data_IF_976475930733
#
_entry.id   IF_976475930733
#
_cell.length_a   1.000
_cell.length_b   1.000
_cell.length_c   1.000
_cell.angle_alpha   90.00
_cell.angle_beta   90.00
_cell.angle_gamma   90.00
#
_symmetry.space_group_name_H-M   'P 1'
#
loop_
_entity.id
_entity.type
_entity.pdbx_description
1 polymer ?
#
# COMPACT_ATOMS: atom_id res chain seq x y z
N UNK A 1 12.16 -13.99 7.80
CA UNK A 1 10.70 -14.40 8.54
C UNK A 1 10.05 -15.05 8.79
N UNK A 2 9.64 -15.50 9.93
CA UNK A 2 8.57 -16.65 9.95
C UNK A 2 7.43 -16.37 8.67
N UNK A 3 7.58 -18.09 8.58
CA UNK A 3 6.39 -17.86 7.08
C UNK A 3 5.11 -17.67 7.64
N UNK A 4 4.90 -16.63 6.41
CA UNK A 4 3.05 -16.54 7.03
C UNK A 4 2.21 -17.44 6.48
N UNK A 5 1.65 -17.71 7.44
CA UNK A 5 0.30 -18.75 7.08
C UNK A 5 -0.81 -18.40 6.21
N UNK A 6 -0.80 -18.52 5.06
CA UNK A 6 -1.80 -18.07 4.42
C UNK A 6 -3.52 -18.37 4.79
N UNK A 7 -4.29 -17.80 5.66
CA UNK A 7 -5.62 -18.20 5.88
C UNK A 7 -5.84 -19.01 5.15
N UNK A 8 -6.78 -20.25 5.48
CA UNK A 8 -8.29 -20.49 4.20
C UNK A 8 -9.03 -19.20 3.74
N UNK A 9 -9.60 -19.43 2.15
CA UNK A 9 -10.59 -18.63 2.09
C UNK A 9 -12.14 -19.23 2.54
N UNK A 10 -12.57 -17.67 2.91
CA UNK A 10 -14.10 -17.95 3.87
C UNK A 10 -14.56 -17.15 3.13
N UNK A 11 -15.64 -17.17 2.75
CA UNK A 11 -17.34 -16.83 2.10
C UNK A 11 -17.93 -16.79 3.26
N UNK A 12 -19.50 -15.80 2.71
CA UNK A 12 -19.01 -14.56 2.10
C UNK A 12 -17.90 -13.49 2.47
N UNK A 13 -17.68 -12.72 1.61
CA UNK A 13 -16.27 -11.98 2.02
C UNK A 13 -17.36 -10.48 2.72
N UNK A 14 -16.19 -10.32 3.79
CA UNK A 14 -17.10 -9.12 4.44
C UNK A 14 -16.13 -7.98 4.88
N UNK A 15 -14.74 -7.55 4.53
CA UNK A 15 -13.71 -6.55 4.47
C UNK A 15 -13.24 -6.53 2.93
N UNK A 16 -13.30 -5.28 1.99
CA UNK A 16 -12.40 -5.36 1.38
C UNK A 16 -11.12 -4.48 1.20
N UNK A 17 -9.63 -4.70 1.48
CA UNK A 17 -8.58 -3.73 1.34
C UNK A 17 -7.87 -3.31 0.35
N UNK A 18 -8.11 -2.37 -0.22
CA UNK A 18 -7.61 -1.25 -1.27
C UNK A 18 -6.44 -0.75 -1.17
N UNK A 19 -5.09 -0.84 -1.71
CA UNK A 19 -4.39 0.25 -2.51
C UNK A 19 -4.79 0.86 -2.69
N UNK A 20 -4.08 2.16 -3.17
CA UNK A 20 -4.56 3.33 -3.72
C UNK A 20 -3.85 3.18 -5.28
N UNK A 21 -2.19 3.49 -4.85
CA UNK A 21 -1.62 4.31 -6.10
C UNK A 21 -1.15 2.36 -6.76
N UNK A 22 -1.40 2.27 -8.53
CA UNK A 22 -0.91 0.98 -8.98
C UNK A 22 -2.20 0.15 -8.67
N UNK A 23 -3.07 0.38 -8.32
CA UNK A 23 -4.15 -0.70 -7.34
C UNK A 23 -5.53 -0.17 -7.78
N UNK A 24 -6.22 0.99 -6.88
CA UNK A 24 -7.46 1.41 -7.34
C UNK A 24 -7.02 2.63 -8.71
N UNK A 25 -5.85 4.02 -8.19
CA UNK A 25 -6.15 4.53 -9.35
C UNK A 25 -4.56 4.35 -9.98
N UNK A 26 -4.67 4.85 -11.48
CA UNK A 26 -3.62 4.90 -12.31
C UNK A 26 -2.78 6.39 -11.70
N UNK A 27 -1.52 6.85 -12.83
CA UNK A 27 -1.26 8.50 -12.66
C UNK A 27 -2.15 9.54 -12.85
N UNK A 28 -3.06 9.20 -13.91
CA UNK A 28 -4.05 10.09 -14.00
C UNK A 28 -5.03 10.38 -12.34
N UNK A 29 -4.86 9.62 -11.48
CA UNK A 29 -5.43 9.73 -10.29
C UNK A 29 -6.85 9.44 -10.12
N UNK A 30 -7.47 9.06 -11.25
CA UNK A 30 -9.00 8.61 -11.53
C UNK A 30 -9.54 7.26 -11.15
N UNK A 31 -10.28 7.25 -10.10
CA UNK A 31 -11.25 5.90 -10.38
C UNK A 31 -12.19 5.68 -10.97
N UNK A 32 -11.94 4.54 -11.58
CA UNK A 32 -12.60 4.20 -12.66
C UNK A 32 -14.28 3.47 -12.37
N UNK A 33 -14.90 4.44 -13.41
CA UNK A 33 -16.32 4.23 -13.48
C UNK A 33 -17.32 2.90 -12.68
N UNK A 34 -16.59 1.48 -13.07
CA UNK A 34 -17.06 0.46 -12.82
C UNK A 34 -16.67 -0.04 -11.12
N UNK A 35 -15.33 0.51 -11.11
CA UNK A 35 -14.38 0.45 -9.81
C UNK A 35 -15.87 0.55 -8.73
N UNK A 36 -16.06 2.18 -9.11
CA UNK A 36 -16.90 3.05 -7.87
C UNK A 36 -18.08 2.05 -8.00
N UNK A 37 -18.37 1.91 -9.01
CA UNK A 37 -20.14 0.92 -9.09
C UNK A 37 -20.09 -0.08 -8.40
N UNK A 38 -18.93 -1.42 -8.29
CA UNK A 38 -19.03 -2.52 -7.79
C UNK A 38 -18.60 -2.13 -6.16
N UNK A 39 -17.43 -0.74 -5.25
CA UNK A 39 -17.96 -0.52 -4.10
C UNK A 39 -18.68 -0.22 -3.65
N UNK A 40 -19.56 0.63 -4.32
CA UNK A 40 -21.19 0.67 -3.63
C UNK A 40 -22.02 -0.26 -3.70
N UNK A 41 -21.92 -1.08 -4.54
CA UNK A 41 -22.89 -2.45 -4.53
C UNK A 41 -22.51 -3.58 -3.52
N UNK A 42 -21.21 -3.03 -3.28
CA UNK A 42 -20.47 -4.28 -1.82
C UNK A 42 -20.51 -3.18 -0.48
N UNK A 43 -20.39 -2.31 -0.60
CA UNK A 43 -21.44 -1.38 0.66
C UNK A 43 -22.42 -1.76 1.10
N UNK A 44 -23.55 -1.17 -0.47
CA UNK A 44 -25.07 -1.82 0.01
C UNK A 44 -25.27 -2.87 0.38
N UNK A 45 -24.10 -4.42 0.09
CA UNK A 45 -24.66 -5.35 0.94
C UNK A 45 -24.02 -6.09 2.19
N UNK A 46 -23.12 -4.60 2.84
CA UNK A 46 -23.04 -4.51 4.43
C UNK A 46 -21.73 -5.25 4.12
N UNK A 47 -20.71 -5.78 2.91
CA UNK A 47 -19.07 -4.96 2.94
C UNK A 47 -18.58 -4.40 3.55
N UNK A 48 -17.84 -4.12 4.44
CA UNK A 48 -16.59 -3.08 4.64
C UNK A 48 -15.83 -2.67 3.93
N UNK A 49 -15.51 -1.61 3.03
CA UNK A 49 -14.57 -0.93 2.18
C UNK A 49 -13.66 -0.02 2.86
N UNK A 50 -12.15 -0.45 2.63
CA UNK A 50 -10.87 0.58 3.05
C UNK A 50 -10.02 0.62 2.76
N UNK A 51 -9.30 1.98 2.38
CA UNK A 51 -7.94 2.06 2.09
C UNK A 51 -7.14 1.85 3.11
N UNK A 52 -5.87 1.16 2.25
CA UNK A 52 -4.70 0.64 2.95
C UNK A 52 -3.39 1.33 2.51
N UNK A 53 -3.17 2.12 2.42
CA UNK A 53 -1.99 3.15 1.63
C UNK A 53 -0.27 3.36 2.34
N UNK A 54 0.27 3.21 1.17
CA UNK A 54 1.34 4.04 1.51
C UNK A 54 1.36 6.00 2.25
N UNK A 55 0.05 6.08 1.16
CA UNK A 55 0.09 7.83 1.36
C UNK A 55 0.15 8.18 2.34
N UNK A 56 -0.09 10.14 2.98
CA UNK A 56 -0.67 10.45 3.94
C UNK A 56 -2.25 10.39 3.96
N UNK A 57 -2.97 10.28 5.23
CA UNK A 57 -4.01 10.12 5.02
C UNK A 57 -4.95 11.00 4.88
N UNK A 58 -4.61 12.36 5.21
CA UNK A 58 -5.42 13.36 4.57
C UNK A 58 -5.71 13.18 2.89
N UNK A 59 -4.72 12.59 2.51
CA UNK A 59 -4.32 12.63 0.93
C UNK A 59 -5.75 11.51 0.61
N UNK A 60 -5.30 10.17 1.46
CA UNK A 60 -5.93 9.36 0.50
C UNK A 60 -7.56 9.12 1.44
N UNK A 61 -7.75 10.27 1.63
CA UNK A 61 -9.49 10.75 2.43
C UNK A 61 -9.90 11.39 1.35
N UNK A 62 -9.62 12.02 -0.16
CA UNK A 62 -9.97 12.75 -1.11
C UNK A 62 -10.40 11.27 -1.98
N UNK A 63 -9.74 10.12 -1.96
CA UNK A 63 -10.71 8.85 -2.72
C UNK A 63 -11.98 7.96 -1.51
N UNK A 64 -11.14 8.20 -0.42
CA UNK A 64 -12.30 7.57 0.40
C UNK A 64 -13.80 8.59 0.55
N UNK A 65 -13.91 9.81 0.28
CA UNK A 65 -14.83 10.25 0.36
C UNK A 65 -15.53 10.37 -1.36
N UNK A 66 -14.44 10.50 -1.98
CA UNK A 66 -15.71 9.91 -3.57
C UNK A 66 -15.96 8.51 -3.89
N UNK A 67 -15.54 7.55 -2.49
CA UNK A 67 -16.16 6.02 -2.65
C UNK A 67 -17.36 5.75 -1.78
N UNK A 68 -17.85 7.36 -0.76
CA UNK A 68 -18.41 7.34 -0.09
C UNK A 68 -17.93 6.56 1.28
N UNK A 69 -16.83 6.45 1.34
CA UNK A 69 -16.31 5.30 2.52
C UNK A 69 -16.83 6.12 3.71
N UNK A 70 -16.94 4.89 5.12
CA UNK A 70 -17.53 4.83 6.10
C UNK A 70 -16.51 4.03 7.29
N UNK A 71 -15.51 3.44 6.66
CA UNK A 71 -14.51 2.62 7.80
C UNK A 71 -13.33 3.51 7.67
N UNK A 72 -12.46 3.26 8.32
CA UNK A 72 -11.45 4.02 8.80
C UNK A 72 -10.17 3.78 7.55
N UNK A 73 -9.48 4.96 7.63
CA UNK A 73 -8.58 4.94 6.66
C UNK A 73 -7.05 4.55 6.91
N UNK A 74 -6.50 3.88 6.42
CA UNK A 74 -5.27 3.16 7.02
C UNK A 74 -3.98 3.89 5.49
N UNK A 75 -3.10 5.21 6.38
CA UNK A 75 -1.93 5.98 5.85
C UNK A 75 -0.87 5.15 6.63
N UNK A 76 0.37 5.58 5.72
CA UNK A 76 1.64 5.92 6.12
C UNK A 76 2.30 3.93 6.12
N UNK A 77 1.45 3.45 5.58
CA UNK A 77 1.48 1.74 5.58
C UNK A 77 1.48 1.09 6.90
N UNK A 78 -0.09 1.60 7.29
CA UNK A 78 -0.46 1.46 9.07
C UNK A 78 0.41 2.20 10.11
N UNK A 79 0.78 3.20 9.86
CA UNK A 79 1.63 4.30 11.05
C UNK A 79 0.31 4.91 11.30
N UNK A 80 -0.53 5.34 10.71
CA UNK A 80 -1.42 6.41 11.03
C UNK A 80 -2.69 5.74 10.14
N UNK A 81 -3.82 5.59 11.54
CA UNK A 81 -5.37 5.12 11.29
C UNK A 81 -6.06 6.18 11.40
N UNK A 82 -7.36 6.64 10.91
CA UNK A 82 -8.35 7.69 11.00
C UNK A 82 -9.39 7.17 10.74
N UNK A 83 -10.25 7.48 11.35
CA UNK A 83 -11.46 7.16 10.94
C UNK A 83 -12.16 8.44 10.13
N UNK A 84 -13.54 8.13 9.03
CA UNK A 84 -13.74 9.05 8.40
C UNK A 84 -14.53 9.97 9.43
N UNK A 85 -14.26 11.72 8.50
CA UNK A 85 -14.83 12.42 9.16
C UNK A 85 -15.79 12.35 9.44
N UNK A 86 -16.89 13.50 10.15
CA UNK A 86 -18.35 13.35 10.73
C UNK A 86 -19.12 14.13 8.92
N UNK A 87 -20.07 14.11 7.68
CA UNK A 87 -20.55 14.21 6.88
C UNK A 87 -20.32 15.92 7.47
N UNK A 88 -20.37 16.81 6.55
CA UNK A 88 -20.64 18.14 6.66
C UNK A 88 -19.78 19.05 7.26
N UNK A 89 -18.51 18.48 7.88
CA UNK A 89 -17.65 18.77 8.58
C UNK A 89 -16.15 19.04 7.94
N UNK A 90 -15.43 20.27 7.96
CA UNK A 90 -13.78 20.41 7.85
C UNK A 90 -12.62 19.45 8.52
N UNK A 91 -13.51 18.51 9.53
CA UNK A 91 -13.07 18.21 10.49
C UNK A 91 -11.64 16.81 9.88
N UNK A 92 -11.37 16.34 10.31
CA UNK A 92 -10.01 15.25 9.89
C UNK A 92 -10.61 14.64 11.00
N UNK A 93 -11.42 12.94 10.52
CA UNK A 93 -11.48 11.70 11.60
C UNK A 93 -10.37 11.55 12.68
N UNK A 94 -11.37 11.17 13.72
CA UNK A 94 -10.73 10.40 15.07
C UNK A 94 -9.28 9.87 14.65
N UNK A 95 -8.31 10.09 15.28
CA UNK A 95 -7.25 9.21 15.17
C UNK A 95 -7.34 8.30 16.00
N UNK A 96 -7.12 6.94 15.68
CA UNK A 96 -7.31 5.33 16.19
C UNK A 96 -5.92 5.29 16.62
N UNK A 97 -4.75 5.04 15.57
CA UNK A 97 -3.64 4.43 16.07
C UNK A 97 -2.66 5.42 15.11
N UNK A 98 -1.68 6.27 15.93
CA UNK A 98 -0.57 6.58 15.54
C UNK A 98 1.06 5.78 16.17
N UNK A 99 1.35 5.48 14.97
CA UNK A 99 2.86 4.72 15.71
C UNK A 99 4.09 5.71 15.19
N UNK A 100 4.74 6.72 15.80
CA UNK A 100 5.93 7.05 15.34
C UNK A 100 7.16 6.64 15.79
N UNK A 101 8.07 6.90 15.27
CA UNK A 101 9.39 6.65 15.24
C UNK A 101 10.15 7.59 15.69
N UNK A 102 10.65 7.43 17.13
CA UNK A 102 11.49 7.88 17.87
C UNK A 102 12.62 9.17 16.69
N UNK A 103 12.46 10.18 17.82
CA UNK A 103 13.68 11.80 16.66
C UNK A 103 14.99 11.34 16.23
N UNK A 104 15.37 10.64 17.32
CA UNK A 104 16.88 10.26 17.18
C UNK A 104 17.24 9.15 15.91
N UNK A 105 15.91 8.48 15.62
CA UNK A 105 15.53 7.12 14.96
C UNK A 105 15.59 7.90 13.34
N UNK A 106 14.61 8.64 13.42
CA UNK A 106 14.81 9.91 12.21
C UNK A 106 15.76 10.75 11.90
N UNK A 107 16.40 11.64 12.78
CA UNK A 107 17.71 12.26 12.35
C UNK A 107 18.84 11.17 11.92
N UNK A 108 18.78 9.96 12.30
CA UNK A 108 20.08 9.54 11.70
C UNK A 108 19.41 8.93 10.37
N UNK A 109 18.24 8.80 9.95
CA UNK A 109 17.78 8.19 8.88
C UNK A 109 18.37 9.50 7.76
N UNK A 110 17.62 10.84 8.21
CA UNK A 110 17.67 12.02 7.24
C UNK A 110 19.54 11.53 7.23
N UNK A 111 20.22 11.39 8.12
CA UNK A 111 21.55 12.27 7.56
C UNK A 111 22.41 10.72 6.70
N UNK A 112 21.88 9.42 7.24
CA UNK A 112 22.44 8.39 6.17
C UNK A 112 21.60 8.06 5.25
N UNK A 113 20.46 8.71 4.64
CA UNK A 113 20.00 8.95 3.16
C UNK A 113 20.31 10.22 2.29
N UNK A 114 20.63 11.15 2.53
CA UNK A 114 21.18 12.34 2.18
C UNK A 114 23.00 11.76 1.79
N UNK A 115 23.72 11.45 2.76
CA UNK A 115 25.04 10.57 2.23
C UNK A 115 25.19 10.03 1.31
N UNK A 116 23.77 9.40 1.22
CA UNK A 116 23.84 8.55 0.09
C UNK A 116 22.81 9.01 -1.42
N UNK A 117 22.66 10.00 -1.31
CA UNK A 117 21.79 10.93 -2.80
C UNK A 117 20.92 10.91 -2.73
N UNK A 118 20.01 10.35 -1.49
CA UNK A 118 18.56 10.57 -1.61
C UNK A 118 18.00 11.79 -1.00
N UNK A 119 16.95 12.21 -1.31
CA UNK A 119 16.31 13.41 -0.90
C UNK A 119 15.09 13.19 0.36
N UNK A 120 15.46 13.39 1.67
CA UNK A 120 14.58 12.82 2.85
C UNK A 120 13.37 13.70 2.88
N UNK A 121 12.40 13.54 3.18
CA UNK A 121 10.86 14.03 3.04
C UNK A 121 10.43 13.74 4.69
N UNK A 122 10.08 14.25 5.54
CA UNK A 122 9.41 14.15 6.53
C UNK A 122 8.03 13.95 6.94
N UNK A 123 7.30 13.12 6.82
CA UNK A 123 5.56 13.30 7.23
C UNK A 123 5.71 13.05 8.67
N UNK A 124 4.94 13.98 9.43
CA UNK A 124 4.91 14.03 10.99
C UNK A 124 2.87 14.16 10.93
N UNK A 125 2.14 13.26 11.42
CA UNK A 125 0.76 13.24 11.11
C UNK A 125 0.27 13.59 9.66
N UNK A 126 -0.30 14.81 9.49
CA UNK A 126 -1.01 15.48 8.30
C UNK A 126 0.05 16.40 7.43
N UNK A 127 1.27 16.77 8.30
CA UNK A 127 2.23 17.43 7.55
C UNK A 127 3.05 17.07 6.74
N UNK A 128 3.44 17.65 5.81
CA UNK A 128 4.84 17.27 5.26
C UNK A 128 5.65 18.35 5.28
N UNK A 129 7.01 17.40 5.59
CA UNK A 129 8.42 18.84 5.50
C UNK A 129 9.02 18.43 4.88
N UNK A 130 9.76 19.68 3.55
CA UNK A 130 10.56 19.31 2.83
C UNK A 130 12.00 20.17 3.20
N UNK A 131 13.34 20.00 2.29
CA UNK A 131 13.92 20.84 2.17
C UNK A 131 13.68 21.78 1.58
N UNK A 132 14.06 23.45 1.61
CA UNK A 132 13.65 24.39 1.37
C UNK A 132 13.67 24.65 -0.29
N UNK A 133 15.29 23.95 -0.82
CA UNK A 133 15.89 23.97 -1.48
C UNK A 133 15.63 22.31 -2.77
N UNK A 134 14.68 21.57 -1.68
CA UNK A 134 14.25 20.58 -2.86
C UNK A 134 13.56 20.74 -4.19
N UNK A 135 14.48 20.26 -4.81
CA UNK A 135 14.06 19.94 -6.46
C UNK A 135 12.62 19.27 -7.02
N UNK A 136 12.14 18.47 -6.06
CA UNK A 136 11.05 17.51 -5.99
C UNK A 136 10.08 17.72 -4.79
N UNK A 137 10.29 18.59 -4.50
CA UNK A 137 9.12 19.09 -3.72
C UNK A 137 7.72 19.11 -4.04
N UNK A 138 7.85 20.39 -4.77
CA UNK A 138 6.28 21.02 -5.91
C UNK A 138 5.53 19.39 -6.29
N UNK A 139 6.14 18.32 -7.08
CA UNK A 139 5.95 17.33 -8.02
C UNK A 139 5.72 16.53 -6.68
N UNK A 140 6.20 16.11 -5.58
CA UNK A 140 5.81 15.60 -4.36
C UNK A 140 4.83 15.68 -3.72
N UNK A 141 4.44 17.02 -3.27
CA UNK A 141 3.49 17.65 -2.81
C UNK A 141 2.45 17.93 -4.12
N UNK A 142 2.32 17.59 -5.06
CA UNK A 142 1.23 17.65 -6.14
C UNK A 142 0.56 16.08 -6.07
N UNK A 143 1.35 14.47 -5.84
CA UNK A 143 1.40 13.64 -5.47
C UNK A 143 0.83 13.37 -4.44
N UNK A 144 0.76 14.10 -3.31
CA UNK A 144 0.20 13.79 -2.11
C UNK A 144 -1.38 14.66 -1.87
N UNK A 145 -1.48 15.65 -2.71
CA UNK A 145 -2.33 16.25 -2.49
C UNK A 145 -2.29 17.65 -1.58
N UNK A 146 -1.11 17.91 -1.07
CA UNK A 146 -1.01 18.62 -0.29
C UNK A 146 0.77 19.79 -0.17
N UNK A 147 0.08 20.96 -0.13
CA UNK A 147 1.53 21.98 0.02
C UNK A 147 2.66 21.74 1.01
N UNK A 148 3.94 21.79 0.86
CA UNK A 148 5.04 21.12 1.62
C UNK A 148 5.29 21.97 2.59
N UNK A 149 5.40 22.02 3.84
CA UNK A 149 6.28 22.70 4.54
C UNK A 149 7.88 22.87 4.83
N UNK A 150 8.07 23.83 4.22
CA UNK A 150 9.93 24.05 3.80
C UNK A 150 10.63 24.52 5.40
N UNK A 151 11.69 23.61 5.07
CA UNK A 151 12.92 23.96 6.07
C UNK A 151 14.13 24.13 5.59
N UNK A 152 15.03 25.23 6.33
CA UNK A 152 16.04 25.33 6.06
C UNK A 152 16.94 23.59 6.20
N UNK A 153 17.10 23.22 7.32
CA UNK A 153 17.75 21.59 7.52
C UNK A 153 16.62 20.83 8.75
N UNK A 154 16.36 19.94 8.15
CA UNK A 154 15.35 18.81 7.70
C UNK A 154 15.42 18.43 9.71
N UNK A 155 17.15 18.02 10.03
CA UNK A 155 18.01 17.04 11.20
C UNK A 155 16.96 18.05 12.41
N UNK A 156 17.14 19.53 12.04
CA UNK A 156 16.84 20.39 13.14
C UNK A 156 15.61 20.82 13.25
N UNK A 157 14.46 20.19 12.37
CA UNK A 157 12.75 20.45 11.87
C UNK A 157 12.60 18.93 12.61
N UNK A 158 13.71 17.84 13.07
CA UNK A 158 12.86 16.60 14.27
C UNK A 158 12.72 16.75 15.20
N UNK A 159 11.81 18.05 16.05
CA UNK A 159 11.43 17.98 17.51
C UNK A 159 10.77 16.97 18.14
N UNK A 160 10.23 16.08 17.56
CA UNK A 160 8.52 15.09 18.13
C UNK A 160 9.17 13.56 17.26
N UNK A 161 8.74 12.90 17.65
CA UNK A 161 8.50 11.32 16.79
C UNK A 161 8.20 11.85 15.23
N UNK A 162 8.17 11.13 14.97
CA UNK A 162 7.82 11.39 13.15
C UNK A 162 7.57 10.02 12.54
N UNK A 163 6.02 10.31 12.22
CA UNK A 163 5.53 8.93 11.69
C UNK A 163 6.24 8.36 10.43
N UNK A 164 6.85 9.01 9.33
CA UNK A 164 7.22 8.18 8.10
C UNK A 164 8.48 9.04 7.71
N UNK A 165 9.37 8.52 7.21
CA UNK A 165 10.57 9.19 6.87
C UNK A 165 10.58 8.65 5.29
N UNK A 166 10.30 9.47 4.07
CA UNK A 166 10.34 9.14 2.65
C UNK A 166 11.46 10.17 1.68
N UNK A 167 12.45 8.71 1.21
CA UNK A 167 13.65 9.35 1.11
C UNK A 167 13.27 9.13 -0.71
N UNK A 168 13.26 10.12 -1.22
CA UNK A 168 12.99 10.42 -2.81
C UNK A 168 15.10 10.18 -3.32
N UNK A 169 14.50 9.42 -4.80
CA UNK A 169 15.76 9.19 -5.81
C UNK A 169 15.44 8.56 -7.06
N UNK A 170 16.46 8.77 -7.85
CA UNK A 170 16.55 8.41 -9.09
C UNK A 170 16.28 6.29 -8.74
N UNK A 171 15.85 5.53 -10.09
CA UNK A 171 15.93 4.76 -10.18
C UNK A 171 17.26 4.12 -10.58
N UNK A 172 18.00 3.08 -10.03
CA UNK A 172 17.24 1.84 -9.18
C UNK A 172 17.82 2.17 -7.77
N UNK A 173 18.26 3.38 -7.24
CA UNK A 173 18.97 3.59 -6.21
C UNK A 173 18.06 3.51 -4.98
N UNK A 174 17.13 3.55 -5.00
CA UNK A 174 16.19 3.37 -3.53
C UNK A 174 16.56 1.65 -3.52
N UNK A 175 15.93 1.08 -4.50
CA UNK A 175 15.89 -0.52 -4.17
C UNK A 175 17.27 -0.89 -3.95
N UNK A 176 18.79 -0.14 -4.49
CA UNK A 176 19.82 -0.49 -4.22
C UNK A 176 19.95 -0.32 -2.85
N UNK A 177 19.65 0.74 -1.93
CA UNK A 177 20.04 1.19 -0.67
C UNK A 177 18.68 0.70 0.08
N UNK A 178 17.73 -0.41 -0.36
CA UNK A 178 16.69 -1.11 0.65
C UNK A 178 17.17 -1.86 1.22
N UNK A 179 18.34 -2.90 0.82
CA UNK A 179 18.83 -4.19 1.53
C UNK A 179 19.84 -3.68 2.75
N UNK A 180 20.95 -2.64 2.51
CA UNK A 180 21.55 -1.75 3.22
C UNK A 180 20.81 -1.11 4.67
N UNK A 181 19.73 -0.77 4.10
CA UNK A 181 19.06 0.01 4.81
C UNK A 181 18.69 -0.50 6.13
N UNK A 182 17.77 -1.88 5.42
CA UNK A 182 17.29 -2.98 6.21
C UNK A 182 18.01 -3.39 7.33
N UNK A 183 19.06 -3.40 7.56
CA UNK A 183 20.42 -4.58 8.04
C UNK A 183 20.67 -2.91 9.10
N UNK A 184 20.54 -2.08 8.92
CA UNK A 184 20.66 -0.46 9.33
C UNK A 184 20.23 -0.42 10.76
N UNK A 185 18.71 -0.41 10.46
CA UNK A 185 18.01 -0.01 11.36
C UNK A 185 16.99 -1.19 11.45
N UNK A 186 17.54 -2.70 11.41
CA UNK A 186 16.73 -3.72 11.91
C UNK A 186 16.50 -3.25 13.83
N UNK A 187 15.03 -3.62 14.10
CA UNK A 187 14.55 -3.46 14.86
C UNK A 187 14.57 -2.04 15.38
N UNK A 188 14.61 -1.20 14.49
CA UNK A 188 15.00 0.40 14.59
C UNK A 188 13.79 1.36 14.04
N UNK A 189 13.47 0.83 12.46
CA UNK A 189 12.71 1.22 11.87
C UNK A 189 12.10 0.19 10.85
N UNK A 190 11.21 -0.10 10.39
CA UNK A 190 11.12 -0.72 9.33
C UNK A 190 10.69 -0.07 7.85
N UNK A 191 11.62 -0.88 6.53
CA UNK A 191 12.13 -0.26 5.71
C UNK A 191 11.21 -1.00 4.42
N UNK A 192 10.38 -0.19 3.50
CA UNK A 192 9.76 -0.91 2.42
C UNK A 192 10.03 0.45 0.80
N UNK A 193 9.45 -0.28 -0.12
CA UNK A 193 9.60 0.43 -1.41
C UNK A 193 8.09 0.35 -1.37
N UNK A 194 7.60 1.76 -1.66
CA UNK A 194 6.40 2.11 -1.91
C UNK A 194 6.28 2.85 -3.85
N UNK A 195 7.31 2.87 -3.97
CA UNK A 195 7.30 2.87 -5.27
C UNK A 195 8.99 3.08 -5.85
N UNK A 196 9.08 2.65 -7.40
CA UNK A 196 10.72 2.36 -7.46
C UNK A 196 11.61 4.36 -7.08
N UNK A 197 11.09 5.13 -6.85
CA UNK A 197 11.35 6.37 -6.23
C UNK A 197 11.82 6.07 -5.30
N UNK A 198 10.93 5.32 -3.84
CA UNK A 198 11.01 6.10 -3.13
C UNK A 198 11.07 4.94 -1.85
N UNK A 199 11.90 5.08 -0.92
CA UNK A 199 12.73 4.44 0.14
C UNK A 199 11.92 4.86 1.02
N UNK A 200 11.21 4.00 1.95
CA UNK A 200 10.39 4.55 3.50
C UNK A 200 10.73 3.95 4.47
N UNK A 201 10.74 4.96 5.52
CA UNK A 201 10.92 4.20 6.80
C UNK A 201 10.20 4.53 8.06
N UNK A 202 9.20 3.84 8.57
CA UNK A 202 8.44 3.91 9.78
C UNK A 202 8.89 3.42 10.67
N UNK A 203 8.00 3.29 12.11
CA UNK A 203 8.47 2.72 13.44
C UNK A 203 8.78 1.46 12.90
N UNK A 204 9.27 0.41 13.77
CA UNK A 204 9.27 -1.01 13.51
C UNK A 204 8.23 -1.91 14.12
N UNK A 205 8.39 -2.82 13.33
CA UNK A 205 6.68 -3.31 13.06
C UNK A 205 5.69 -2.82 12.57
N UNK A 206 5.64 -1.48 11.84
CA UNK A 206 4.49 -1.25 11.38
C UNK A 206 4.27 -1.47 9.55
N UNK A 207 3.43 -2.18 9.06
CA UNK A 207 3.30 -2.35 7.73
C UNK A 207 1.76 -2.50 7.39
N UNK A 208 1.41 -2.69 6.29
CA UNK A 208 -0.36 -2.59 5.74
C UNK A 208 -0.35 -4.64 6.15
N UNK A 209 -0.18 -5.44 6.30
CA UNK A 209 -0.13 -6.37 6.92
C UNK A 209 -0.54 -6.46 8.64
N UNK A 210 0.10 -5.64 9.41
CA UNK A 210 -0.05 -5.42 10.70
C UNK A 210 -1.23 -4.53 10.95
N UNK A 211 -1.57 -3.82 10.16
CA UNK A 211 -2.72 -2.45 9.75
C UNK A 211 -3.82 -3.62 9.77
N UNK A 212 -4.03 -4.09 8.42
CA UNK A 212 -5.28 -4.99 8.00
C UNK A 212 -5.78 -6.15 9.33
N UNK A 213 -4.81 -7.02 9.42
CA UNK A 213 -5.22 -7.71 11.43
C UNK A 213 -5.66 -6.56 12.17
N UNK A 214 -5.18 -5.30 12.47
CA UNK A 214 -5.79 -4.37 13.55
C UNK A 214 -7.59 -4.05 12.85
N UNK A 215 -7.53 -3.86 11.47
CA UNK A 215 -8.71 -3.25 11.13
C UNK A 215 -9.85 -4.69 11.38
N UNK A 216 -8.98 -6.12 10.56
CA UNK A 216 -10.17 -6.96 10.60
C UNK A 216 -10.66 -6.97 12.14
N UNK A 217 -9.99 -7.11 13.08
CA UNK A 217 -9.68 -7.76 14.70
C UNK A 217 -10.78 -6.48 15.35
N UNK A 218 -10.92 -4.93 14.86
CA UNK A 218 -11.64 -4.04 15.26
C UNK A 218 -13.16 -4.49 14.37
N UNK A 219 -13.10 -4.86 13.28
CA UNK A 219 -14.58 -4.92 12.68
C UNK A 219 -14.82 -6.21 12.80
N UNK A 220 -14.38 -7.23 13.77
CA UNK A 220 -15.01 -8.42 14.08
C UNK A 220 -15.12 -9.44 12.56
N UNK A 221 -14.13 -9.63 11.58
CA UNK A 221 -13.78 -10.16 10.60
C UNK A 221 -12.72 -10.98 10.61
N UNK A 222 -12.36 -12.17 10.23
CA UNK A 222 -11.61 -13.33 10.09
C UNK A 222 -11.12 -12.67 8.83
N UNK A 223 -9.80 -13.07 9.26
CA UNK A 223 -9.10 -12.79 8.18
C UNK A 223 -9.13 -14.01 6.71
N UNK A 224 -9.24 -14.98 7.19
CA UNK A 224 -10.19 -15.45 5.85
C UNK A 224 -11.03 -15.08 4.77
N UNK A 225 -11.77 -13.86 5.34
CA UNK A 225 -13.01 -13.20 4.95
C UNK A 225 -12.62 -12.15 4.75
N UNK A 226 -11.57 -11.73 4.05
CA UNK A 226 -11.03 -10.38 3.76
C UNK A 226 -10.46 -10.27 2.65
N UNK A 227 -10.49 -9.59 1.45
CA UNK A 227 -10.07 -9.16 -0.08
C UNK A 227 -9.41 -7.84 0.41
N UNK A 228 -7.98 -8.50 -0.02
CA UNK A 228 -6.73 -7.32 -0.45
C UNK A 228 -6.22 -7.39 -1.73
N UNK A 229 -6.37 -6.09 -1.66
CA UNK A 229 -6.04 -6.21 -3.12
C UNK A 229 -4.71 -5.10 -3.12
N UNK A 230 -3.80 -5.36 -3.97
CA UNK A 230 -2.18 -4.09 -3.87
C UNK A 230 -0.92 -4.46 -5.33
N UNK A 231 -0.39 -3.80 -5.15
CA UNK A 231 0.93 -3.78 -6.36
C UNK A 231 2.32 -3.25 -6.10
N UNK A 232 2.52 -3.28 -5.01
CA UNK A 232 3.79 -2.91 -4.53
C UNK A 232 4.37 -3.80 -3.52
N UNK A 233 5.49 -3.79 -3.11
CA UNK A 233 6.58 -4.51 -2.28
C UNK A 233 5.56 -4.26 -0.37
N UNK A 234 5.26 -3.32 -0.26
CA UNK A 234 4.53 -3.15 0.79
C UNK A 234 3.31 -3.73 0.84
N UNK A 235 2.81 -4.25 0.27
CA UNK A 235 1.59 -5.19 0.07
C UNK A 235 1.81 -6.94 0.29
N UNK A 236 2.90 -7.11 0.22
CA UNK A 236 3.64 -8.18 -0.06
C UNK A 236 2.80 -8.92 1.67
N UNK A 237 2.86 -8.45 2.84
CA UNK A 237 2.06 -8.97 4.02
C UNK A 237 0.87 -8.73 4.35
N UNK A 238 0.10 -7.50 3.91
CA UNK A 238 -1.20 -7.48 3.52
C UNK A 238 -2.06 -8.76 3.15
N UNK A 239 -1.33 -8.73 1.81
CA UNK A 239 -1.94 -10.15 0.22
C UNK A 239 -1.58 -11.77 1.43
N UNK A 240 -0.52 -11.68 1.67
CA UNK A 240 -0.21 -12.91 2.74
C UNK A 240 -0.91 -13.81 3.31
N UNK A 241 -1.51 -12.74 4.29
CA UNK A 241 -2.00 -12.54 5.53
C UNK A 241 -3.91 -13.07 5.74
N UNK A 242 -4.85 -12.79 4.64
CA UNK A 242 -5.46 -12.60 3.92
C UNK A 242 -6.30 -13.69 3.51
N UNK A 243 -7.50 -14.00 3.52
CA UNK A 243 -7.71 -15.43 2.58
C UNK A 243 -7.79 -15.11 1.28
N UNK A 244 -7.73 -13.85 0.85
CA UNK A 244 -8.58 -13.57 -0.68
C UNK A 244 -7.26 -12.31 -0.81
N UNK A 245 -5.71 -12.56 -1.11
CA UNK A 245 -5.22 -11.83 -1.18
C UNK A 245 -5.00 -11.90 -3.02
N UNK A 246 -5.22 -10.76 -3.43
CA UNK A 246 -5.28 -10.26 -5.13
C UNK A 246 -4.20 -9.21 -5.52
N UNK A 247 -2.89 -9.86 -6.25
CA UNK A 247 -2.02 -9.17 -7.02
C UNK A 247 -2.08 -8.12 -8.12
N UNK A 248 -1.97 -7.17 -8.41
CA UNK A 248 -2.22 -6.45 -9.57
C UNK A 248 -1.44 -7.23 -10.82
N UNK A 249 -1.24 -7.03 -11.98
CA UNK A 249 -0.67 -8.10 -12.65
C UNK A 249 0.77 -7.78 -12.97
N UNK A 250 0.63 -5.89 -13.02
CA UNK A 250 2.40 -5.31 -13.20
C UNK A 250 2.99 -5.93 -12.17
N UNK A 251 2.46 -5.97 -10.54
CA UNK A 251 3.51 -6.38 -9.83
C UNK A 251 4.68 -6.80 -9.51
N UNK A 252 5.78 -6.90 -8.93
CA UNK A 252 6.96 -7.13 -8.77
C UNK A 252 6.51 -9.10 -8.34
N UNK A 253 7.06 -10.14 -9.09
CA UNK A 253 7.39 -11.23 -8.95
C UNK A 253 6.91 -12.23 -7.26
N UNK A 254 7.41 -11.49 -6.61
CA UNK A 254 7.98 -10.91 -4.76
C UNK A 254 5.81 -10.76 -4.29
N UNK A 255 5.60 -10.25 -5.46
CA UNK A 255 4.17 -9.75 -4.64
C UNK A 255 3.37 -10.42 -5.52
N UNK A 256 3.37 -10.81 -6.60
CA UNK A 256 2.67 -12.00 -7.21
C UNK A 256 2.37 -13.41 -6.53
N UNK A 257 3.75 -13.94 -5.62
CA UNK A 257 4.16 -14.96 -5.26
C UNK A 257 3.18 -14.62 -3.84
N UNK A 258 2.93 -13.75 -3.16
CA UNK A 258 2.19 -13.26 -2.07
C UNK A 258 0.79 -13.51 -1.86
N UNK A 259 -0.10 -12.87 -3.48
CA UNK A 259 -1.32 -12.93 -3.47
C UNK A 259 -1.96 -14.67 -3.33
N UNK A 260 -3.07 -14.84 -3.62
CA UNK A 260 -3.69 -15.97 -4.02
C UNK A 260 -3.99 -15.89 -5.36
N UNK A 261 -4.44 -14.57 -6.00
CA UNK A 261 -4.97 -14.33 -6.93
C UNK A 261 -3.83 -13.17 -7.99
N UNK A 262 -4.30 -13.56 -9.20
CA UNK A 262 -3.67 -12.34 -9.96
C UNK A 262 -5.08 -11.55 -10.31
N UNK A 263 -5.21 -10.16 -10.16
CA UNK A 263 -6.45 -9.21 -10.56
C UNK A 263 -6.14 -9.11 -12.21
N UNK A 264 -7.32 -8.81 -12.80
CA UNK A 264 -7.12 -8.33 -14.02
C UNK A 264 -6.29 -6.93 -14.45
N UNK A 265 -5.97 -6.31 -15.15
CA UNK A 265 -5.25 -5.22 -15.21
C UNK A 265 -6.17 -3.60 -14.58
N UNK A 266 -5.67 -2.72 -14.35
CA UNK A 266 -6.17 -1.78 -13.88
C UNK A 266 -6.91 -1.18 -15.62
N UNK A 267 -6.29 -1.13 -16.17
CA UNK A 267 -7.13 -0.37 -17.39
C UNK A 267 -8.69 -1.17 -17.67
N UNK A 268 -8.44 -1.97 -17.49
CA UNK A 268 -9.84 -3.21 -17.11
C UNK A 268 -11.12 -2.95 -16.31
N UNK A 269 -10.40 -2.21 -15.11
CA UNK A 269 -11.08 -2.14 -13.73
C UNK A 269 -10.55 -3.10 -12.78
N UNK A 270 -9.89 -4.31 -12.64
CA UNK A 270 -8.87 -5.04 -12.06
C UNK A 270 -9.90 -5.15 -10.54
N UNK A 271 -9.98 -4.48 -10.14
CA UNK A 271 -10.17 -4.16 -8.59
C UNK A 271 -12.20 -4.17 -8.56
N UNK A 272 -12.84 -3.63 -9.88
CA UNK A 272 -14.57 -3.87 -9.79
C UNK A 272 -14.68 -5.54 -10.29
N UNK A 273 -13.56 -6.23 -11.41
CA UNK A 273 -13.81 -7.50 -11.69
C UNK A 273 -13.71 -8.32 -10.29
N UNK A 274 -12.09 -8.07 -9.22
CA UNK A 274 -12.45 -9.01 -8.03
C UNK A 274 -13.47 -8.76 -7.21
N UNK A 275 -13.98 -7.84 -7.35
CA UNK A 275 -15.34 -7.61 -6.29
C UNK A 275 -16.77 -8.32 -7.02
N UNK A 276 -16.95 -7.92 -8.31
CA UNK A 276 -17.60 -8.39 -8.94
C UNK A 276 -18.04 -10.20 -8.58
N UNK A 277 -16.88 -10.75 -9.01
CA UNK A 277 -16.77 -11.72 -8.83
C UNK A 277 -16.48 -12.86 -7.60
N UNK A 278 -15.88 -11.96 -6.49
CA UNK A 278 -15.57 -12.88 -5.37
C UNK A 278 -16.76 -11.58 -4.37
N UNK A 279 -17.02 -10.63 -4.19
CA UNK A 279 -18.09 -10.34 -3.42
C UNK A 279 -19.89 -10.29 -3.92
N UNK A 280 -19.91 -10.02 -4.81
CA UNK A 280 -20.95 -9.32 -5.67
C UNK A 280 -21.58 -10.84 -6.05
N UNK A 281 -21.23 -11.83 -7.02
CA UNK A 281 -21.45 -13.34 -7.35
C UNK A 281 -22.47 -14.00 -6.67
N UNK A 282 -23.19 -14.84 -6.38
CA UNK A 282 -24.21 -15.77 -5.73
C UNK A 282 -23.22 -16.63 -4.94
N UNK A 283 -23.07 -17.40 -4.10
CA UNK A 283 -21.98 -18.05 -3.13
C UNK A 283 -22.21 -19.54 -3.83
N UNK A 284 -22.43 -19.62 -4.64
CA UNK A 284 -22.24 -20.65 -5.72
C UNK A 284 -20.61 -20.15 -6.94
N UNK A 285 -21.18 -19.21 -7.20
CA UNK A 285 -20.49 -18.46 -8.75
C UNK A 285 -19.29 -17.87 -7.81
N UNK A 286 -19.41 -17.44 -6.59
CA UNK A 286 -17.96 -16.82 -5.73
C UNK A 286 -16.99 -17.79 -5.66
N UNK A 287 -17.64 -19.06 -5.12
CA UNK A 287 -16.39 -20.24 -4.79
C UNK A 287 -16.01 -20.99 -5.57
N UNK A 288 -17.22 -20.88 -6.90
CA UNK A 288 -15.89 -21.33 -8.56
C UNK A 288 -15.42 -20.01 -8.83
N UNK A 289 -15.22 -19.22 -8.69
CA UNK A 289 -14.51 -17.89 -8.87
C UNK A 289 -13.58 -18.10 -7.91
N UNK A 290 -13.15 -18.64 -6.95
CA UNK A 290 -11.97 -19.05 -5.81
C UNK A 290 -11.27 -19.79 -6.58
N UNK A 291 -11.64 -20.91 -6.95
CA UNK A 291 -10.89 -22.38 -7.74
C UNK A 291 -10.48 -21.82 -9.11
N UNK A 292 -11.18 -21.12 -9.82
CA UNK A 292 -10.80 -20.12 -11.45
C UNK A 292 -9.80 -19.36 -11.20
N UNK A 293 -10.04 -18.27 -10.38
CA UNK A 293 -9.11 -17.39 -10.27
C UNK A 293 -7.59 -18.14 -9.29
N UNK A 294 -7.36 -18.66 -8.35
CA UNK A 294 -6.60 -19.63 -7.89
C UNK A 294 -5.76 -20.17 -8.85
N UNK A 295 -6.27 -20.81 -9.60
CA UNK A 295 -5.80 -21.63 -11.13
C UNK A 295 -5.43 -20.65 -12.33
N UNK A 296 -5.99 -19.90 -12.56
CA UNK A 296 -5.01 -18.34 -13.49
C UNK A 296 -4.36 -17.80 -12.76
N UNK A 297 -3.83 -17.91 -11.34
CA UNK A 297 -3.23 -17.16 -11.20
C UNK A 297 -1.76 -18.61 -10.87
N UNK A 298 -1.81 -19.17 -10.99
CA UNK A 298 -0.52 -20.22 -11.00
C UNK A 298 -0.45 -20.32 -12.24
N UNK A 299 -1.18 -20.25 -13.23
CA UNK A 299 -1.12 -20.31 -14.71
C UNK A 299 0.12 -18.91 -15.44
N UNK A 300 -0.44 -17.75 -14.78
CA UNK A 300 0.25 -16.59 -14.87
C UNK A 300 1.28 -16.59 -14.62
N UNK A 301 1.96 -16.82 -13.20
CA UNK A 301 2.87 -17.00 -12.73
C UNK A 301 4.28 -17.23 -12.86
N UNK A 302 3.92 -18.38 -13.83
CA UNK A 302 4.30 -19.54 -14.47
C UNK A 302 4.76 -19.13 -15.95
N UNK A 303 3.96 -18.35 -16.57
CA UNK A 303 4.54 -17.79 -17.77
C UNK A 303 5.17 -16.71 -17.63
N UNK A 304 5.36 -15.99 -16.49
CA UNK A 304 6.21 -15.03 -16.26
C UNK A 304 7.36 -15.50 -15.96
N UNK A 305 7.64 -16.81 -15.04
CA UNK A 305 8.31 -17.15 -14.77
C UNK A 305 9.63 -17.89 -15.98
N UNK A 306 8.80 -18.50 -16.94
CA UNK A 306 9.66 -18.67 -18.23
C UNK A 306 9.67 -17.80 -19.31
N UNK A 307 9.55 -17.08 -19.46
CA UNK A 307 9.63 -15.92 -19.62
C UNK A 307 11.23 -15.29 -19.81
N UNK A 308 11.04 -14.82 -17.76
CA UNK A 308 12.51 -14.50 -17.40
C UNK A 308 13.80 -15.22 -17.73
N UNK A 309 13.36 -16.73 -17.83
CA UNK A 309 15.11 -17.42 -18.62
C UNK A 309 14.98 -17.52 -20.16
N UNK A 310 14.17 -16.88 -20.85
CA UNK A 310 14.74 -16.89 -22.11
C UNK A 310 15.15 -15.62 -22.75
N UNK A 311 14.92 -14.46 -21.87
CA UNK A 311 15.58 -13.30 -22.68
C UNK A 311 16.84 -13.50 -21.81
N UNK A 312 17.35 -13.89 -20.41
CA UNK A 312 18.63 -14.52 -20.26
C UNK A 312 19.65 -15.17 -20.88
N UNK A 313 18.83 -15.95 -21.72
CA UNK A 313 19.32 -17.24 -22.73
C UNK A 313 19.88 -16.30 -23.82
N UNK A 314 19.09 -15.87 -24.36
CA UNK A 314 18.83 -14.49 -25.97
C UNK A 314 20.31 -13.91 -25.50
N UNK A 315 20.61 -12.90 -24.69
CA UNK A 315 21.82 -12.24 -24.52
C UNK A 315 23.39 -12.59 -23.62
N UNK A 316 23.22 -14.56 -23.54
CA UNK A 316 23.70 -15.28 -23.38
C UNK A 316 24.68 -15.77 -24.77
N UNK A 317 23.77 -15.35 -25.88
CA UNK A 317 24.69 -16.49 -27.08
C UNK A 317 24.94 -14.93 -27.90
N UNK A 318 24.81 -13.68 -27.57
CA UNK A 318 25.55 -12.67 -28.38
C UNK A 318 26.69 -11.61 -28.03
N UNK A 319 27.37 -12.65 -26.70
CA UNK A 319 28.12 -12.62 -26.27
C UNK A 319 29.51 -13.28 -26.75
#
# INVERSE_FOLDING_TARGET
MPAIKTPDPILPIRLVALDIDGTLVGDDLLIGPDTQRAIRKARARGVVVSLVTGRMVSSAMHFARELELDSPVVGYQGALVRDMPVPGTNRIGRLLVHTPMPAAVARDIVAWTRERGLDPHLNHLERLIVRRDDPGAEEYGAFIGGDPETSGDLVDSIRHPITKVLAAGEPPLPSELAPLARDRYDGKAAVTISHPRFLEFTAPGVSKGRAIRWLARRLKVPLGAVLAIGDQWNDIEMLAEVGHGAAMPTAPVEVLAAGRYVAPPLAEEGVARMIESLVLASPADARAAVDRLTEEAVAFRERRSGGAVSDQVEVAVEA
#
